data_IF_492789104933
#
_entry.id   IF_492789104933
#
_cell.length_a   1.000
_cell.length_b   1.000
_cell.length_c   1.000
_cell.angle_alpha   90.00
_cell.angle_beta   90.00
_cell.angle_gamma   90.00
#
_symmetry.space_group_name_H-M   'P 1'
#
loop_
_entity.id
_entity.type
_entity.pdbx_description
1 polymer ?
#
# COMPACT_ATOMS: atom_id res chain seq x y z
N UNK A 1 -5.47 -6.06 -29.35
CA UNK A 1 -6.01 -6.27 -28.23
C UNK A 1 -6.19 -4.95 -27.74
N UNK A 2 -7.61 -4.57 -27.48
CA UNK A 2 -7.64 -3.21 -27.15
C UNK A 2 -8.27 -3.04 -26.19
N UNK A 3 -7.02 -2.05 -25.24
CA UNK A 3 -7.30 -1.64 -23.98
C UNK A 3 -8.96 -0.47 -24.40
N UNK A 4 -9.73 -1.28 -22.92
CA UNK A 4 -10.57 -0.21 -23.12
C UNK A 4 -10.76 1.03 -21.97
N UNK A 5 -10.49 2.39 -21.80
CA UNK A 5 -10.17 3.13 -21.22
C UNK A 5 -11.04 3.83 -20.37
N UNK A 6 -12.36 3.22 -19.90
CA UNK A 6 -13.23 3.18 -19.02
C UNK A 6 -12.97 2.33 -18.32
N UNK A 7 -12.37 0.87 -18.57
CA UNK A 7 -11.77 -0.13 -17.77
C UNK A 7 -10.85 0.46 -16.81
N UNK A 8 -9.74 0.78 -17.43
CA UNK A 8 -8.40 0.93 -17.46
C UNK A 8 -8.47 2.03 -16.19
N UNK A 9 -9.33 3.40 -16.35
CA UNK A 9 -9.73 4.47 -15.33
C UNK A 9 -10.17 3.64 -14.11
N UNK A 10 -11.48 2.92 -14.31
CA UNK A 10 -11.94 2.32 -13.28
C UNK A 10 -10.57 1.39 -12.51
N UNK A 11 -10.15 0.49 -13.13
CA UNK A 11 -8.89 -0.11 -11.74
C UNK A 11 -7.70 0.59 -11.77
N UNK A 12 -7.22 2.40 -12.00
CA UNK A 12 -6.89 3.08 -11.68
C UNK A 12 -7.36 3.78 -10.35
N UNK A 13 -8.57 4.23 -10.47
CA UNK A 13 -9.50 4.58 -9.14
C UNK A 13 -9.15 3.43 -8.14
N UNK A 14 -9.78 2.16 -8.31
CA UNK A 14 -9.37 1.27 -7.36
C UNK A 14 -8.57 0.84 -6.93
N UNK A 15 -7.05 1.13 -7.42
CA UNK A 15 -5.79 1.03 -7.20
C UNK A 15 -5.53 2.52 -5.79
N UNK A 16 -6.04 3.61 -6.38
CA UNK A 16 -5.76 4.88 -5.63
C UNK A 16 -6.79 4.56 -4.53
N UNK A 17 -7.05 4.47 -4.20
CA UNK A 17 -8.46 3.61 -3.36
C UNK A 17 -8.05 2.69 -2.14
N UNK A 18 -7.33 1.80 -2.49
CA UNK A 18 -6.67 0.74 -2.01
C UNK A 18 -5.45 1.25 -1.66
N UNK A 19 -4.87 2.12 -1.93
CA UNK A 19 -3.06 2.62 -1.67
C UNK A 19 -3.82 4.01 -0.41
N UNK A 20 -4.67 4.45 -1.01
CA UNK A 20 -4.86 5.48 0.13
C UNK A 20 -5.64 4.81 1.82
N UNK A 21 -6.42 3.75 1.44
CA UNK A 21 -6.26 2.66 2.56
C UNK A 21 -5.87 2.15 3.52
N UNK A 22 -4.62 1.36 2.75
CA UNK A 22 -3.09 1.59 3.59
C UNK A 22 -2.68 2.48 3.85
N UNK A 23 -2.61 3.23 3.36
CA UNK A 23 -2.00 4.48 4.54
C UNK A 23 -2.36 5.21 5.29
N UNK A 24 -3.90 5.10 5.59
CA UNK A 24 -4.70 5.11 6.65
C UNK A 24 -4.74 3.70 7.78
N UNK A 25 -4.17 2.91 7.06
CA UNK A 25 -3.85 1.70 8.49
C UNK A 25 -2.80 1.93 8.89
N UNK A 26 -1.47 2.49 8.19
CA UNK A 26 -0.18 2.52 8.44
C UNK A 26 -0.34 3.60 9.87
N UNK A 27 -0.64 4.85 9.09
CA UNK A 27 -1.19 5.89 10.36
C UNK A 27 -1.51 5.28 11.63
N UNK A 28 -2.54 4.58 11.91
CA UNK A 28 -3.62 3.96 12.66
C UNK A 28 -1.77 3.49 13.56
N UNK A 29 -1.28 2.55 13.07
CA UNK A 29 -0.17 1.67 13.78
C UNK A 29 1.17 1.86 13.62
N UNK A 30 1.27 3.28 12.84
CA UNK A 30 2.16 3.96 13.40
C UNK A 30 2.51 4.70 14.71
N UNK A 31 1.69 4.76 15.60
CA UNK A 31 2.16 5.63 16.51
C UNK A 31 2.46 4.12 17.72
N UNK A 32 3.49 3.81 18.33
CA UNK A 32 4.38 3.16 18.95
C UNK A 32 3.27 2.80 20.31
N UNK A 33 2.26 1.30 20.34
CA UNK A 33 1.90 1.05 21.50
C UNK A 33 3.11 0.29 22.06
N UNK A 34 4.02 0.99 22.81
CA UNK A 34 5.12 1.22 23.65
C UNK A 34 4.96 0.01 24.00
N UNK A 35 5.87 -1.20 22.41
CA UNK A 35 6.17 -2.94 22.53
C UNK A 35 4.96 -3.58 22.86
N UNK A 36 4.10 -4.54 22.45
CA UNK A 36 3.23 -5.75 22.92
C UNK A 36 4.22 -5.40 24.65
N UNK A 37 2.98 -5.68 25.55
CA UNK A 37 3.59 -5.57 27.17
C UNK A 37 3.39 -7.38 27.31
N UNK A 38 4.74 -7.67 28.01
CA UNK A 38 5.12 -8.92 28.33
C UNK A 38 3.01 -9.42 28.81
N UNK A 39 2.91 -10.13 28.65
CA UNK A 39 1.92 -11.35 28.96
C UNK A 39 1.88 -11.51 30.67
N UNK A 40 3.15 -11.82 30.99
CA UNK A 40 3.32 -12.06 32.13
C UNK A 40 4.97 -11.67 32.51
N UNK A 41 5.36 -11.51 33.81
CA UNK A 41 6.27 -11.10 34.46
C UNK A 41 7.30 -12.16 34.15
N UNK A 42 7.68 -12.88 33.66
CA UNK A 42 8.50 -13.98 33.18
C UNK A 42 9.47 -13.52 32.05
N UNK A 43 10.84 -14.32 32.35
CA UNK A 43 11.54 -13.91 31.28
C UNK A 43 11.20 -14.45 29.70
N UNK A 44 10.37 -15.71 29.44
CA UNK A 44 9.94 -16.00 28.80
C UNK A 44 8.76 -15.14 27.88
N UNK A 45 7.97 -14.52 28.52
CA UNK A 45 6.75 -13.23 28.12
C UNK A 45 7.49 -11.65 27.92
N UNK A 46 8.58 -11.94 28.48
CA UNK A 46 9.58 -10.05 28.15
C UNK A 46 10.29 -11.17 26.51
N UNK A 47 10.76 -11.75 26.50
CA UNK A 47 11.67 -12.45 25.23
C UNK A 47 10.58 -11.96 24.01
N UNK A 48 9.32 -13.10 24.45
CA UNK A 48 8.55 -13.11 23.25
C UNK A 48 7.66 -11.37 22.93
N UNK A 49 7.21 -10.63 23.85
CA UNK A 49 7.51 -9.37 23.76
C UNK A 49 8.18 -9.01 22.67
N UNK A 50 9.47 -8.77 23.01
CA UNK A 50 10.57 -7.98 22.61
C UNK A 50 10.79 -8.77 21.15
N UNK A 51 10.54 -10.14 20.87
CA UNK A 51 10.62 -11.11 19.52
C UNK A 51 9.09 -10.08 18.72
N UNK A 52 8.16 -10.05 19.14
CA UNK A 52 7.14 -9.57 18.49
C UNK A 52 7.11 -7.77 17.93
N UNK A 53 8.02 -7.38 18.89
CA UNK A 53 8.35 -5.96 18.58
C UNK A 53 9.27 -5.93 17.29
N UNK A 54 10.79 -6.94 17.33
CA UNK A 54 11.44 -6.74 16.30
C UNK A 54 10.72 -6.87 15.01
N UNK A 55 9.64 -8.09 15.35
CA UNK A 55 9.08 -8.98 13.73
C UNK A 55 8.23 -7.53 13.29
N UNK A 56 7.88 -7.20 14.34
CA UNK A 56 6.90 -5.59 13.67
C UNK A 56 7.42 -5.05 13.06
N UNK A 57 8.44 -4.29 13.59
CA UNK A 57 9.69 -3.32 12.52
C UNK A 57 10.00 -3.88 11.52
N UNK A 58 10.05 -4.59 11.88
CA UNK A 58 11.02 -5.48 9.67
C UNK A 58 9.71 -5.53 9.14
N UNK A 59 8.62 -5.77 9.66
CA UNK A 59 7.02 -5.62 8.83
C UNK A 59 7.05 -4.44 8.18
N UNK A 60 7.14 -3.98 9.44
CA UNK A 60 7.22 -2.60 8.76
C UNK A 60 7.95 -1.72 7.72
N UNK A 61 9.38 -2.00 7.90
CA UNK A 61 10.02 -1.63 6.51
C UNK A 61 10.31 -1.77 5.55
N UNK A 62 9.45 -3.47 5.82
CA UNK A 62 9.47 -4.37 3.77
C UNK A 62 8.01 -3.51 3.27
N UNK A 63 6.81 -3.44 4.27
CA UNK A 63 5.66 -3.13 3.91
C UNK A 63 5.73 -1.25 3.34
N UNK A 64 6.90 -0.54 3.83
CA UNK A 64 7.21 0.80 3.22
C UNK A 64 7.89 0.56 1.36
N UNK A 65 8.39 -0.25 1.29
CA UNK A 65 9.19 -0.88 0.65
C UNK A 65 7.70 -1.40 -0.68
N UNK A 66 7.24 -2.48 -0.21
CA UNK A 66 6.21 -2.19 -1.17
C UNK A 66 5.28 -1.25 -1.49
N UNK A 67 4.76 -0.27 -0.63
CA UNK A 67 4.15 0.68 -0.58
C UNK A 67 4.94 1.62 -1.84
N UNK A 68 6.29 2.20 -1.90
CA UNK A 68 6.72 2.95 -2.73
C UNK A 68 6.70 2.31 -3.98
N UNK A 69 6.59 0.78 -4.49
CA UNK A 69 6.56 0.30 -5.66
C UNK A 69 4.96 0.24 -5.87
N UNK A 70 3.69 0.03 -4.94
CA UNK A 70 2.30 0.62 -5.55
C UNK A 70 2.52 1.78 -5.93
N UNK A 71 2.79 3.00 -5.10
CA UNK A 71 2.99 4.44 -5.95
C UNK A 71 3.67 4.78 -7.25
N UNK A 72 4.57 3.80 -7.36
CA UNK A 72 5.59 4.19 -8.49
C UNK A 72 4.54 3.17 -10.00
N UNK A 73 3.92 1.85 -9.26
CA UNK A 73 3.23 1.24 -10.15
C UNK A 73 1.51 2.33 -11.16
N UNK A 74 1.31 2.88 -9.88
CA UNK A 74 0.41 3.42 -10.55
C UNK A 74 0.76 4.81 -10.86
N UNK A 75 1.36 5.20 -10.85
CA UNK A 75 2.09 6.77 -11.35
C UNK A 75 2.26 6.07 -12.63
N UNK A 76 2.75 4.80 -13.04
CA UNK A 76 3.22 4.89 -14.28
C UNK A 76 1.90 4.34 -15.46
N UNK A 77 1.56 3.46 -14.66
CA UNK A 77 -0.22 3.19 -15.24
C UNK A 77 -1.03 4.20 -15.83
N UNK A 78 -0.79 5.44 -14.56
CA UNK A 78 -1.99 6.79 -15.05
C UNK A 78 -1.16 7.30 -15.62
N UNK A 79 0.32 7.54 -15.82
CA UNK A 79 0.96 8.19 -17.07
C UNK A 79 0.85 7.61 -18.49
N UNK A 80 0.76 6.38 -18.29
CA UNK A 80 0.56 5.76 -19.50
C UNK A 80 -1.12 5.86 -20.56
N UNK A 81 -1.75 5.72 -19.30
CA UNK A 81 -3.40 6.56 -19.71
C UNK A 81 -3.41 7.61 -20.37
N UNK A 82 -2.80 8.36 -19.66
CA UNK A 82 -2.66 9.49 -20.16
C UNK A 82 -2.43 10.22 -21.66
N UNK A 83 -1.56 9.27 -22.33
CA UNK A 83 -0.72 8.98 -23.53
C UNK A 83 -1.22 8.52 -24.73
N UNK A 84 -2.11 7.78 -24.07
CA UNK A 84 -3.33 7.33 -25.09
C UNK A 84 -4.47 8.58 -26.01
N UNK A 85 -3.70 8.69 -27.37
CA UNK A 85 -4.44 9.66 -28.43
C UNK A 85 -5.83 9.77 -28.41
N UNK A 86 -7.10 11.17 -28.02
CA UNK A 86 -7.95 10.94 -27.79
C UNK A 86 -8.41 10.29 -29.07
N UNK A 87 -9.91 9.37 -29.02
CA UNK A 87 -10.39 9.01 -29.65
C UNK A 87 -10.72 9.71 -31.27
N UNK A 88 -9.58 9.46 -32.12
CA UNK A 88 -10.74 10.36 -33.55
C UNK A 88 -11.73 10.21 -33.09
N UNK A 89 -12.41 11.25 -32.95
CA UNK A 89 -13.88 11.56 -33.85
C UNK A 89 -14.02 11.23 -35.17
N UNK A 90 -13.77 10.46 -35.78
CA UNK A 90 -13.57 9.83 -37.03
C UNK A 90 -15.60 9.81 -36.78
N UNK A 91 -16.26 10.67 -37.59
CA UNK A 91 -16.71 11.09 -38.59
C UNK A 91 -18.34 10.04 -39.14
N UNK A 92 -19.15 11.17 -38.36
CA UNK A 92 -20.63 11.73 -39.15
C UNK A 92 -21.49 13.12 -38.29
#
# INVERSE_FOLDING_TARGET
>A
MAIQPERLAAALTKLQDRGAALQALEAAIAAPPAGLPPAATDEVSALMATQFALHGEAYRAVSAQARAMHEMFVGILAAGAATQPAPDVADS
#
